data_IF_650994732153
#
_entry.id   IF_650994732153
#
_cell.length_a   1.000
_cell.length_b   1.000
_cell.length_c   1.000
_cell.angle_alpha   90.00
_cell.angle_beta   90.00
_cell.angle_gamma   90.00
#
_symmetry.space_group_name_H-M   'P 1'
#
loop_
_entity.id
_entity.type
_entity.pdbx_description
1 polymer ?
#
# COMPACT_ATOMS: atom_id res chain seq x y z
N UNK A 1 -3.21 48.14 -35.81
CA UNK A 1 -2.27 47.24 -36.53
C UNK A 1 -2.74 45.66 -35.82
N UNK A 2 -3.48 44.74 -36.83
CA UNK A 2 -3.81 43.77 -36.50
C UNK A 2 -2.49 42.93 -36.39
N UNK A 3 -2.79 41.99 -35.27
CA UNK A 3 -1.60 40.77 -35.03
C UNK A 3 -1.97 39.49 -35.59
N UNK A 4 -1.01 39.27 -36.26
CA UNK A 4 -1.63 38.27 -37.09
C UNK A 4 -1.12 36.78 -36.25
N UNK A 5 -1.79 35.91 -36.01
CA UNK A 5 -1.81 34.55 -34.66
C UNK A 5 -0.86 34.14 -35.97
N UNK A 6 0.13 33.43 -35.71
CA UNK A 6 1.10 32.33 -36.32
C UNK A 6 1.09 30.78 -35.72
N UNK A 7 0.26 30.18 -35.78
CA UNK A 7 -0.26 28.97 -35.68
C UNK A 7 1.25 28.31 -35.97
N UNK A 8 2.07 27.93 -34.68
CA UNK A 8 3.58 27.15 -34.96
C UNK A 8 2.66 25.52 -34.74
N UNK A 9 2.57 24.88 -36.35
CA UNK A 9 2.16 23.90 -36.40
C UNK A 9 3.32 22.66 -35.33
N UNK A 10 3.70 21.89 -34.37
CA UNK A 10 4.53 21.48 -33.38
C UNK A 10 4.26 20.30 -34.12
N UNK A 11 5.50 19.82 -34.86
CA UNK A 11 5.50 18.49 -35.42
C UNK A 11 5.68 17.51 -34.69
N UNK A 12 4.83 17.04 -33.61
CA UNK A 12 5.27 16.24 -32.61
C UNK A 12 5.94 14.70 -33.75
N UNK A 13 7.55 14.57 -33.49
CA UNK A 13 8.01 13.73 -33.79
C UNK A 13 7.09 12.45 -33.30
N UNK A 14 6.29 11.89 -33.55
CA UNK A 14 5.68 10.53 -32.89
C UNK A 14 6.70 9.62 -33.08
N UNK A 15 6.95 9.65 -31.31
CA UNK A 15 8.13 7.83 -31.45
C UNK A 15 7.38 6.94 -31.82
N UNK A 16 7.92 5.91 -32.95
CA UNK A 16 7.27 4.55 -33.15
C UNK A 16 6.75 4.06 -31.84
N UNK A 17 5.22 3.06 -31.38
CA UNK A 17 5.33 2.75 -30.67
C UNK A 17 6.01 1.20 -30.66
N UNK A 18 7.33 0.81 -29.78
CA UNK A 18 7.65 -0.48 -29.64
C UNK A 18 7.23 -1.55 -29.04
N UNK A 19 7.42 -2.79 -29.66
CA UNK A 19 7.07 -4.09 -28.98
C UNK A 19 7.54 -4.06 -27.49
N UNK A 20 7.00 -4.15 -26.71
CA UNK A 20 7.95 -4.55 -24.81
C UNK A 20 8.18 -5.50 -24.80
N UNK A 21 9.58 -6.03 -24.25
CA UNK A 21 9.73 -7.17 -23.77
C UNK A 21 9.13 -8.05 -22.75
N UNK A 22 9.16 -9.23 -22.75
CA UNK A 22 8.95 -9.97 -21.39
C UNK A 22 9.96 -10.03 -20.52
N UNK A 23 9.06 -9.86 -19.34
CA UNK A 23 10.15 -10.11 -17.93
C UNK A 23 10.83 -11.72 -18.38
N UNK A 24 12.09 -12.27 -18.02
CA UNK A 24 12.70 -13.22 -17.46
C UNK A 24 12.51 -13.98 -16.65
N UNK A 25 12.31 -13.35 -15.32
CA UNK A 25 11.60 -13.83 -13.54
C UNK A 25 10.41 -13.00 -13.46
N UNK A 26 9.58 -13.95 -12.55
CA UNK A 26 9.13 -13.47 -11.57
C UNK A 26 9.62 -12.67 -10.55
N UNK A 27 9.06 -11.87 -9.85
CA UNK A 27 9.50 -10.87 -9.25
C UNK A 27 8.48 -10.63 -7.98
N UNK A 28 8.92 -11.31 -6.62
CA UNK A 28 7.57 -10.82 -5.79
C UNK A 28 8.72 -10.38 -4.57
N UNK A 29 9.69 -9.61 -4.69
CA UNK A 29 10.27 -8.38 -3.69
C UNK A 29 9.58 -7.47 -3.68
N UNK A 30 8.27 -7.40 -2.89
CA UNK A 30 7.86 -6.17 -2.23
C UNK A 30 7.58 -6.23 -0.57
N UNK A 31 6.89 -5.09 -0.13
CA UNK A 31 6.40 -5.12 1.29
C UNK A 31 5.07 -4.65 0.95
N UNK A 32 4.41 -4.86 1.71
CA UNK A 32 3.01 -4.06 1.68
C UNK A 32 2.86 -3.90 3.46
N UNK A 33 2.07 -2.39 3.59
CA UNK A 33 1.98 -1.71 4.93
C UNK A 33 0.34 -1.11 4.67
N UNK A 34 0.35 -1.22 6.42
CA UNK A 34 -0.86 -0.26 6.67
C UNK A 34 -0.95 0.63 7.54
N UNK A 35 -1.84 1.75 7.64
CA UNK A 35 -2.11 2.13 8.60
C UNK A 35 -3.32 2.52 9.61
N UNK A 36 -3.13 2.16 10.66
CA UNK A 36 -4.61 2.21 11.54
C UNK A 36 -4.55 3.71 12.44
N UNK A 37 -5.95 4.16 12.32
CA UNK A 37 -6.18 5.50 13.09
C UNK A 37 -7.08 5.42 13.75
N UNK A 38 -7.68 6.64 14.92
CA UNK A 38 -8.44 6.89 15.90
C UNK A 38 -8.80 8.02 15.36
N UNK A 39 -10.71 8.19 15.76
CA UNK A 39 -10.82 9.91 15.94
C UNK A 39 -10.49 10.32 17.28
N UNK A 40 -9.74 11.67 17.19
CA UNK A 40 -9.47 12.71 18.26
C UNK A 40 -9.93 13.50 18.17
N UNK A 41 -10.52 14.11 18.59
CA UNK A 41 -11.20 15.54 19.09
C UNK A 41 -11.64 16.17 17.11
N UNK A 42 -12.40 14.63 16.42
CA UNK A 42 -12.86 14.89 15.29
C UNK A 42 -11.85 15.15 14.20
N UNK A 43 -10.70 14.66 14.56
CA UNK A 43 -9.20 14.27 13.59
C UNK A 43 -9.14 12.78 13.61
N UNK A 44 -9.25 12.48 12.39
CA UNK A 44 -7.93 11.07 12.14
C UNK A 44 -6.46 11.36 12.83
N UNK A 45 -6.22 10.09 13.43
CA UNK A 45 -4.84 10.36 13.89
C UNK A 45 -4.77 8.99 14.11
N UNK A 46 -3.25 9.03 13.15
CA UNK A 46 -2.89 7.10 12.85
C UNK A 46 -2.04 6.83 14.39
N UNK A 47 -2.26 5.67 14.95
CA UNK A 47 -1.34 5.50 16.48
C UNK A 47 -0.64 4.15 15.87
N UNK A 48 -1.00 3.48 14.88
CA UNK A 48 -0.20 2.15 14.39
C UNK A 48 0.03 2.31 12.84
N UNK A 49 1.46 1.24 12.84
CA UNK A 49 1.66 1.24 10.99
C UNK A 49 2.53 -0.06 11.77
N UNK A 50 2.21 -0.97 10.32
CA UNK A 50 2.50 -2.35 10.43
C UNK A 50 3.12 -2.42 8.99
N UNK A 51 4.25 -2.97 8.42
CA UNK A 51 4.43 -3.61 7.24
C UNK A 51 4.87 -4.93 7.21
N UNK A 52 4.89 -5.69 5.99
CA UNK A 52 5.13 -7.02 5.95
C UNK A 52 6.20 -7.12 4.80
N UNK A 53 7.04 -7.78 4.56
CA UNK A 53 7.89 -7.99 3.23
C UNK A 53 7.66 -9.46 2.79
N UNK A 54 6.73 -10.42 3.28
CA UNK A 54 6.53 -11.57 3.01
C UNK A 54 7.35 -12.82 4.01
N UNK A 55 8.12 -12.01 4.77
CA UNK A 55 8.95 -12.88 6.26
C UNK A 55 8.75 -12.46 7.38
N UNK A 56 9.28 -10.98 7.78
CA UNK A 56 9.34 -10.07 9.00
C UNK A 56 8.36 -9.17 8.63
N UNK A 57 7.90 -8.77 9.74
CA UNK A 57 7.16 -8.06 10.16
C UNK A 57 7.73 -6.82 10.78
N UNK A 58 7.37 -5.43 10.45
CA UNK A 58 7.94 -4.27 11.40
C UNK A 58 6.65 -3.71 11.71
N UNK A 59 6.73 -2.92 13.03
CA UNK A 59 5.70 -1.89 13.84
C UNK A 59 6.13 -1.36 14.35
N UNK A 60 5.27 0.12 14.29
CA UNK A 60 5.42 1.61 14.90
C UNK A 60 4.07 1.61 15.51
N UNK A 61 3.91 2.08 17.04
CA UNK A 61 2.73 2.26 17.60
C UNK A 61 3.08 3.37 18.42
N UNK A 62 2.08 4.21 18.28
CA UNK A 62 1.79 5.03 19.35
C UNK A 62 1.98 5.04 20.56
N UNK A 63 2.34 6.12 21.81
CA UNK A 63 2.46 6.58 23.08
C UNK A 63 1.43 7.11 23.46
N UNK A 64 0.79 7.36 24.40
CA UNK A 64 -0.40 8.26 24.81
C UNK A 64 -0.06 9.70 24.12
N UNK A 65 0.93 10.50 23.79
CA UNK A 65 1.13 11.82 23.28
C UNK A 65 1.03 11.55 21.56
N UNK A 66 0.37 10.53 21.21
CA UNK A 66 -0.12 10.38 19.82
C UNK A 66 1.16 11.24 18.84
N UNK A 67 2.46 11.36 19.47
CA UNK A 67 3.44 11.71 18.67
C UNK A 67 3.63 11.50 17.01
N UNK A 68 2.85 11.93 16.22
CA UNK A 68 2.63 11.41 14.84
C UNK A 68 4.41 11.60 14.06
N UNK A 69 5.32 12.86 14.45
CA UNK A 69 6.52 12.46 13.89
C UNK A 69 7.37 11.43 14.59
N UNK A 70 7.35 11.48 15.82
CA UNK A 70 7.69 10.00 16.36
C UNK A 70 7.08 8.73 15.48
N UNK A 71 5.94 8.25 15.76
CA UNK A 71 5.29 7.01 14.94
C UNK A 71 6.38 6.73 13.63
N UNK A 72 5.96 7.49 12.97
CA UNK A 72 6.61 7.61 11.51
C UNK A 72 8.04 7.56 11.29
N UNK A 73 8.95 8.32 12.13
CA UNK A 73 10.29 8.07 11.78
C UNK A 73 10.74 6.83 12.53
N UNK A 74 9.80 6.00 14.10
CA UNK A 74 10.26 5.20 13.76
C UNK A 74 9.87 4.06 12.93
N UNK A 75 8.68 4.14 12.48
CA UNK A 75 8.59 3.02 11.25
C UNK A 75 9.26 3.14 9.98
N UNK A 76 9.52 4.49 9.49
CA UNK A 76 10.55 4.54 8.64
C UNK A 76 12.00 4.24 8.47
N UNK A 77 12.54 4.49 9.84
CA UNK A 77 13.58 3.71 9.83
C UNK A 77 13.90 2.47 10.30
N UNK A 78 12.52 1.84 10.62
CA UNK A 78 12.46 0.36 10.50
C UNK A 78 12.36 -0.43 9.30
N UNK A 79 11.63 0.57 8.56
CA UNK A 79 11.52 0.19 6.61
C UNK A 79 13.07 0.02 6.41
N UNK A 80 13.86 0.79 6.30
CA UNK A 80 15.06 0.94 6.00
C UNK A 80 16.06 -0.15 6.14
N UNK A 81 15.66 -0.80 7.21
CA UNK A 81 16.29 -2.28 6.98
C UNK A 81 15.86 -3.42 6.03
N UNK A 82 14.54 -3.24 5.69
CA UNK A 82 14.20 -3.97 4.89
C UNK A 82 15.34 -3.74 3.18
N UNK A 83 16.10 -2.83 3.43
CA UNK A 83 16.94 -2.53 1.51
C UNK A 83 17.81 -3.84 1.37
N UNK A 84 18.61 -4.79 2.67
CA UNK A 84 19.43 -5.43 1.91
C UNK A 84 20.57 -5.39 1.07
N UNK A 85 20.53 -5.78 -0.15
CA UNK A 85 21.01 -5.64 -1.24
C UNK A 85 20.44 -4.75 -2.26
N UNK A 86 18.93 -4.37 -2.28
CA UNK A 86 18.39 -3.56 -3.17
C UNK A 86 18.72 -1.76 -3.22
N UNK A 87 18.32 -1.35 -4.38
CA UNK A 87 18.45 -0.14 -3.94
C UNK A 87 16.73 0.45 -4.18
N UNK A 88 16.44 -0.36 -4.61
CA UNK A 88 15.26 0.17 -4.76
C UNK A 88 14.01 -0.82 -4.16
N UNK A 89 13.34 -0.55 -3.07
CA UNK A 89 12.17 -1.14 -2.60
C UNK A 89 10.38 -0.34 -2.73
N UNK A 90 9.82 -1.50 -3.02
CA UNK A 90 8.52 -1.38 -3.78
C UNK A 90 7.45 -1.09 -2.38
N UNK A 91 6.63 -0.08 -1.92
CA UNK A 91 5.82 -0.80 -0.73
C UNK A 91 4.24 -0.56 -1.14
N UNK A 92 3.53 -1.75 -1.01
CA UNK A 92 2.04 -1.27 -1.88
C UNK A 92 1.21 -1.29 -0.31
N UNK A 93 0.35 0.03 -0.32
CA UNK A 93 -0.89 -0.10 0.30
C UNK A 93 -2.60 0.10 -0.43
N UNK A 94 -3.65 -0.65 0.65
CA UNK A 94 -4.77 -0.86 -0.10
C UNK A 94 -5.46 0.17 0.27
N UNK A 95 -5.53 1.31 -1.35
CA UNK A 95 -6.15 2.47 -0.95
C UNK A 95 -5.27 3.79 -0.22
N UNK A 96 -3.94 3.60 -0.88
CA UNK A 96 -2.84 4.93 -0.33
C UNK A 96 -3.31 6.19 -0.38
N UNK A 97 -3.89 6.12 -2.18
CA UNK A 97 -4.30 7.56 -2.43
C UNK A 97 -5.40 8.14 -1.90
N UNK A 98 -6.33 7.11 -0.92
CA UNK A 98 -7.02 7.76 -0.73
C UNK A 98 -7.19 8.40 1.23
N UNK A 99 -6.08 7.40 1.88
CA UNK A 99 -5.62 6.88 3.14
C UNK A 99 -4.30 7.21 3.97
N UNK A 100 -3.69 6.27 3.36
CA UNK A 100 -2.77 6.34 3.80
C UNK A 100 -1.13 7.43 3.41
N UNK A 101 -1.25 7.44 2.26
CA UNK A 101 -0.76 8.22 1.53
C UNK A 101 -0.85 10.27 1.99
N UNK A 102 -1.58 10.08 2.80
CA UNK A 102 -2.19 11.16 3.25
C UNK A 102 -0.90 11.71 4.49
N UNK A 103 -1.28 10.55 5.41
CA UNK A 103 -0.37 10.93 6.49
C UNK A 103 0.86 10.82 5.97
N UNK A 104 1.76 9.78 5.41
CA UNK A 104 2.78 9.42 5.65
C UNK A 104 4.02 10.81 4.93
N UNK A 105 3.54 10.97 3.53
CA UNK A 105 3.84 12.21 2.55
C UNK A 105 5.16 12.92 3.64
N UNK A 106 4.15 13.63 4.47
CA UNK A 106 4.70 14.67 5.44
C UNK A 106 5.73 14.28 5.90
N UNK A 107 6.22 12.87 6.37
CA UNK A 107 6.88 12.46 7.49
C UNK A 107 8.00 12.03 5.99
N UNK A 108 8.37 11.45 5.17
CA UNK A 108 9.31 11.29 4.43
C UNK A 108 10.35 12.63 3.84
N UNK A 109 9.22 13.61 3.89
CA UNK A 109 10.75 15.08 3.44
C UNK A 109 11.77 15.11 4.62
N UNK A 110 11.81 14.45 5.81
CA UNK A 110 12.93 14.07 6.65
C UNK A 110 13.74 13.46 6.10
N UNK A 111 13.52 12.65 5.25
CA UNK A 111 14.46 11.38 5.29
C UNK A 111 14.77 11.24 3.20
N UNK A 112 14.46 12.27 2.85
CA UNK A 112 15.05 12.63 1.51
C UNK A 112 13.82 13.69 0.47
N UNK A 113 14.75 13.57 -0.89
CA UNK A 113 13.93 14.38 -1.70
C UNK A 113 12.22 12.79 -2.00
N UNK A 114 11.25 13.94 -1.98
CA UNK A 114 10.04 13.28 -2.07
C UNK A 114 9.00 13.87 -3.37
N UNK A 115 9.01 13.15 -4.32
CA UNK A 115 8.53 13.14 -5.77
C UNK A 115 6.82 12.30 -5.51
N UNK A 116 5.72 12.86 -5.10
CA UNK A 116 4.81 12.39 -5.59
C UNK A 116 4.13 12.22 -7.02
N UNK A 117 3.94 11.25 -7.35
CA UNK A 117 2.69 11.42 -8.52
C UNK A 117 1.16 11.54 -8.62
N UNK A 118 0.97 13.03 -9.15
CA UNK A 118 -0.26 12.70 -8.92
C UNK A 118 -1.03 12.59 -10.46
N UNK A 119 -2.55 12.37 -10.77
CA UNK A 119 -3.30 11.80 -11.22
C UNK A 119 -4.73 12.74 -11.36
N UNK A 120 -5.05 13.62 -12.55
CA UNK A 120 -6.54 14.25 -12.28
C UNK A 120 -6.43 14.58 -10.16
N UNK A 121 -5.84 14.94 -9.83
CA UNK A 121 -5.65 15.14 -8.37
C UNK A 121 -5.87 14.69 -7.29
N UNK A 122 -5.43 12.77 -7.59
CA UNK A 122 -5.62 11.85 -7.41
C UNK A 122 -4.05 11.53 -7.07
N UNK A 123 -3.27 10.90 -5.65
CA UNK A 123 -2.35 10.44 -5.55
C UNK A 123 -1.93 8.93 -6.10
N UNK A 124 -1.28 8.62 -6.99
CA UNK A 124 -0.50 7.51 -7.75
C UNK A 124 0.29 6.94 -7.34
N UNK A 125 1.16 7.38 -7.05
CA UNK A 125 2.38 7.01 -5.97
C UNK A 125 3.54 7.92 -5.50
N UNK A 126 3.79 7.31 -4.30
CA UNK A 126 4.80 8.38 -3.79
C UNK A 126 6.51 8.01 -3.94
N UNK A 127 7.22 8.35 -4.74
CA UNK A 127 8.99 8.06 -4.92
C UNK A 127 9.65 8.88 -3.64
N UNK A 128 10.41 8.30 -3.03
CA UNK A 128 11.24 9.35 -2.11
C UNK A 128 12.94 8.49 -2.58
N UNK A 129 13.65 9.58 -2.81
CA UNK A 129 14.93 9.19 -3.13
C UNK A 129 15.85 9.67 -1.88
N UNK A 130 16.53 8.43 -1.09
CA UNK A 130 16.79 8.69 0.38
C UNK A 130 17.98 9.90 0.32
N UNK A 131 18.44 10.18 1.20
CA UNK A 131 19.67 11.43 1.40
C UNK A 131 20.02 10.40 2.91
N UNK A 132 19.56 10.03 3.98
CA UNK A 132 19.94 9.66 4.93
C UNK A 132 20.96 8.83 5.38
N UNK A 133 22.34 9.01 6.17
CA UNK A 133 23.29 8.02 6.28
C UNK A 133 23.16 6.40 6.15
N UNK A 134 23.65 5.90 5.32
CA UNK A 134 23.95 4.31 5.03
C UNK A 134 23.04 3.89 3.71
N UNK A 135 21.84 4.88 3.71
CA UNK A 135 20.77 4.52 2.55
C UNK A 135 20.89 5.74 1.52
N UNK A 136 21.78 6.70 1.35
CA UNK A 136 21.92 7.78 0.33
C UNK A 136 21.93 7.41 -1.14
N UNK A 137 20.70 7.67 -1.88
CA UNK A 137 20.44 7.13 -3.22
C UNK A 137 19.80 6.28 -3.49
N UNK A 138 19.79 5.24 -2.55
CA UNK A 138 18.62 4.69 -2.02
C UNK A 138 17.08 4.71 -2.57
N UNK A 139 16.24 4.09 -2.96
CA UNK A 139 14.54 4.84 -3.43
C UNK A 139 13.64 3.81 -3.03
N UNK A 140 12.44 4.31 -1.72
CA UNK A 140 11.19 3.66 -1.63
C UNK A 140 10.11 4.20 -2.33
N UNK A 141 9.48 3.32 -3.38
CA UNK A 141 8.26 3.44 -4.11
C UNK A 141 7.24 2.97 -3.07
N UNK A 142 6.15 4.01 -2.43
CA UNK A 142 4.94 3.49 -2.38
C UNK A 142 3.69 3.78 -3.74
N UNK A 143 3.36 2.27 -3.26
CA UNK A 143 2.27 2.26 -4.40
C UNK A 143 0.87 2.18 -4.10
N UNK A 144 0.00 2.20 -4.90
CA UNK A 144 -1.63 1.83 -4.29
C UNK A 144 -1.82 0.73 -5.05
N UNK A 145 -2.24 -0.20 -4.14
CA UNK A 145 -2.66 -1.51 -4.42
C UNK A 145 -4.40 -2.01 -5.04
N UNK A 146 -5.05 -0.92 -4.33
CA UNK A 146 -6.52 -0.75 -4.68
C UNK A 146 -6.60 -0.01 -6.36
N UNK A 147 -5.33 0.50 -7.50
CA UNK A 147 -5.71 0.79 -8.68
C UNK A 147 -4.93 -0.38 -9.58
N UNK A 148 -4.69 -1.36 -8.76
CA UNK A 148 -4.40 -2.70 -9.63
C UNK A 148 -5.59 -3.69 -9.37
N UNK A 149 -6.12 -3.67 -8.49
CA UNK A 149 -7.21 -4.90 -7.76
C UNK A 149 -8.41 -3.35 -7.34
N UNK A 150 -9.28 -2.83 -7.62
CA UNK A 150 -10.20 -2.19 -7.28
C UNK A 150 -11.30 -3.01 -6.43
N UNK A 151 -10.85 -3.78 -5.49
CA UNK A 151 -11.92 -4.50 -4.42
C UNK A 151 -11.71 -3.96 -3.33
N UNK A 152 -12.27 -4.07 -2.33
CA UNK A 152 -12.10 -4.17 -0.71
C UNK A 152 -11.14 -4.96 -0.41
N UNK A 153 -10.33 -5.57 0.45
CA UNK A 153 -9.18 -6.24 0.79
C UNK A 153 -10.16 -7.43 1.01
N UNK A 154 -11.23 -7.62 2.09
CA UNK A 154 -11.87 -8.93 2.75
C UNK A 154 -12.45 -9.52 0.91
N UNK A 155 -12.69 -8.56 0.21
CA UNK A 155 -13.38 -9.17 -1.38
C UNK A 155 -12.39 -9.45 -2.10
N UNK A 156 -10.91 -9.19 -1.93
CA UNK A 156 -9.90 -9.77 -2.64
C UNK A 156 -9.51 -11.38 -1.91
N UNK A 157 -9.15 -10.89 -0.55
CA UNK A 157 -9.18 -12.52 0.02
C UNK A 157 -9.97 -13.30 -0.21
N UNK A 158 -11.23 -13.40 -0.44
CA UNK A 158 -12.26 -14.46 -0.86
C UNK A 158 -11.74 -14.92 -2.49
N UNK A 159 -11.55 -13.80 -3.42
CA UNK A 159 -11.61 -13.92 -4.51
C UNK A 159 -10.64 -14.69 -5.21
N UNK A 160 -9.23 -14.75 -3.95
CA UNK A 160 -7.93 -15.31 -4.24
C UNK A 160 -7.85 -15.90 -3.40
N UNK A 161 -8.82 -16.52 -3.28
CA UNK A 161 -9.00 -17.94 -1.96
C UNK A 161 -7.60 -17.73 -0.79
N UNK A 162 -7.41 -16.94 0.03
CA UNK A 162 -7.06 -15.83 1.40
C UNK A 162 -7.29 -16.94 2.13
N UNK A 163 -6.61 -17.42 2.97
CA UNK A 163 -6.92 -18.16 4.47
C UNK A 163 -6.52 -17.55 5.27
N UNK A 164 -5.66 -16.36 5.17
CA UNK A 164 -5.60 -15.46 5.99
C UNK A 164 -6.91 -14.31 5.92
N UNK A 165 -7.75 -14.91 7.24
CA UNK A 165 -8.88 -14.19 7.05
C UNK A 165 -9.19 -12.94 7.95
N UNK A 166 -9.43 -11.44 7.36
CA UNK A 166 -9.79 -10.35 7.89
C UNK A 166 -10.48 -10.90 9.14
N UNK A 167 -9.73 -10.24 10.90
CA UNK A 167 -10.30 -10.47 11.97
C UNK A 167 -11.42 -9.58 12.21
N UNK A 168 -11.98 -9.39 13.05
CA UNK A 168 -12.41 -8.48 13.73
C UNK A 168 -12.05 -7.19 14.85
N UNK A 169 -12.05 -6.12 14.80
CA UNK A 169 -11.58 -5.10 15.57
C UNK A 169 -12.78 -4.06 16.10
N UNK A 170 -12.36 -3.37 17.33
CA UNK A 170 -13.52 -2.85 18.08
C UNK A 170 -13.20 -1.00 17.52
N UNK A 171 -13.60 -0.91 16.68
CA UNK A 171 -12.84 0.30 16.30
C UNK A 171 -13.35 1.46 16.40
N UNK A 172 -14.46 1.34 17.43
CA UNK A 172 -15.58 2.48 18.24
C UNK A 172 -14.78 2.44 19.55
N UNK A 173 -13.77 1.57 19.90
CA UNK A 173 -12.64 1.84 21.29
C UNK A 173 -11.81 2.58 20.61
N UNK A 174 -11.57 4.00 21.47
CA UNK A 174 -10.51 5.01 21.23
C UNK A 174 -9.38 4.84 22.43
N UNK A 175 -9.55 4.15 23.25
CA UNK A 175 -8.08 4.26 24.29
C UNK A 175 -7.28 3.22 23.52
N UNK A 176 -6.10 3.87 22.87
CA UNK A 176 -5.30 2.52 22.61
C UNK A 176 -3.96 2.44 23.08
N UNK A 177 -4.14 2.50 24.64
CA UNK A 177 -3.75 1.46 25.91
C UNK A 177 -4.52 1.30 26.87
N UNK A 178 -6.17 0.58 26.37
CA UNK A 178 -6.65 0.10 27.08
C UNK A 178 -6.42 -1.31 27.12
N UNK A 179 -6.31 -2.00 28.87
CA UNK A 179 -5.82 -3.41 29.23
C UNK A 179 -7.13 -3.76 30.19
N UNK A 180 -7.84 -4.28 29.94
CA UNK A 180 -8.79 -5.32 31.01
C UNK A 180 -9.80 -6.37 30.42
N UNK A 181 -11.11 -5.92 30.97
CA UNK A 181 -12.12 -6.57 30.32
C UNK A 181 -12.25 -6.52 28.78
N UNK A 182 -12.98 -8.03 27.47
CA UNK A 182 -13.32 -8.01 26.85
C UNK A 182 -14.16 -6.85 26.61
N UNK A 183 -14.01 -5.92 25.51
CA UNK A 183 -14.78 -4.90 25.08
C UNK A 183 -16.22 -5.60 24.52
N UNK A 184 -17.19 -4.45 24.94
CA UNK A 184 -18.54 -4.53 24.96
C UNK A 184 -19.08 -4.50 23.29
N UNK A 185 -19.93 -5.22 22.68
CA UNK A 185 -20.43 -5.30 21.40
C UNK A 185 -20.74 -3.97 20.80
N UNK A 186 -20.71 -2.80 21.55
CA UNK A 186 -21.12 -1.79 20.99
C UNK A 186 -19.60 -1.27 20.32
N UNK A 187 -18.77 -1.18 20.62
CA UNK A 187 -17.60 -1.06 19.90
C UNK A 187 -17.30 -1.51 18.86
N UNK A 188 -17.46 -2.55 18.69
CA UNK A 188 -17.77 -3.72 17.34
C UNK A 188 -18.32 -3.19 16.08
N UNK A 189 -17.74 -3.00 15.06
CA UNK A 189 -18.59 -2.41 13.62
C UNK A 189 -18.22 -3.84 13.51
N UNK A 190 -20.28 -3.92 12.34
CA UNK A 190 -20.10 -5.27 11.74
C UNK A 190 -19.90 -6.91 12.16
N UNK A 191 -19.91 -7.11 13.67
CA UNK A 191 -19.47 -7.82 14.11
C UNK A 191 -21.10 -8.82 14.11
N UNK A 192 -21.58 -9.87 14.35
CA UNK A 192 -22.66 -10.63 14.56
C UNK A 192 -22.45 -10.94 16.07
N UNK A 193 -24.27 -11.24 16.89
CA UNK A 193 -23.81 -11.39 17.98
C UNK A 193 -23.12 -13.03 18.32
N UNK A 194 -23.45 -13.80 17.74
CA UNK A 194 -22.90 -15.30 17.07
C UNK A 194 -21.25 -15.17 17.54
N UNK A 195 -21.09 -14.34 16.62
CA UNK A 195 -19.45 -13.93 16.16
C UNK A 195 -18.94 -13.06 17.36
N UNK A 196 -19.09 -12.13 18.19
CA UNK A 196 -18.99 -12.02 19.38
C UNK A 196 -19.03 -12.63 20.57
N UNK A 197 -20.04 -13.58 20.38
CA UNK A 197 -19.74 -14.59 21.94
C UNK A 197 -19.03 -15.46 21.75
N UNK A 198 -18.69 -16.04 20.21
CA UNK A 198 -17.31 -16.86 20.13
C UNK A 198 -15.92 -16.18 20.88
N UNK A 199 -15.56 -14.75 20.01
CA UNK A 199 -14.46 -14.47 20.53
C UNK A 199 -14.44 -13.44 22.21
N UNK A 200 -15.70 -13.54 22.64
CA UNK A 200 -15.70 -13.33 24.21
C UNK A 200 -15.57 -14.65 24.63
N UNK A 201 -15.73 -15.73 24.35
CA UNK A 201 -15.65 -16.87 25.38
C UNK A 201 -14.29 -16.95 24.86
N UNK A 202 -12.97 -16.63 23.85
CA UNK A 202 -12.08 -16.72 23.73
C UNK A 202 -11.00 -16.26 24.69
N UNK A 203 -11.29 -14.76 25.13
CA UNK A 203 -10.68 -13.64 25.81
C UNK A 203 -11.08 -13.67 27.71
N UNK A 204 -12.41 -14.97 27.69
CA UNK A 204 -12.66 -14.60 28.57
C UNK A 204 -12.19 -14.98 30.06
N UNK A 205 -10.56 -15.90 30.01
CA UNK A 205 -10.06 -16.03 31.64
C UNK A 205 -8.39 -15.28 30.89
N UNK A 206 -8.70 -13.97 30.20
CA UNK A 206 -7.35 -13.26 30.17
C UNK A 206 -7.59 -12.02 29.90
N UNK A 207 -7.08 -10.71 30.24
CA UNK A 207 -6.78 -9.04 30.07
C UNK A 207 -7.14 -9.23 28.47
N UNK A 208 -7.69 -8.31 27.95
CA UNK A 208 -7.91 -8.39 26.37
C UNK A 208 -7.22 -6.81 26.42
N UNK A 209 -6.04 -6.87 25.16
CA UNK A 209 -5.14 -5.44 25.19
C UNK A 209 -5.56 -5.31 23.87
N UNK A 210 -5.76 -3.59 23.71
CA UNK A 210 -6.27 -2.64 22.55
C UNK A 210 -5.01 -3.25 21.73
N UNK A 211 -3.56 -2.66 22.30
CA UNK A 211 -2.44 -2.62 21.63
C UNK A 211 -2.03 -4.03 21.09
N UNK A 212 -1.80 -4.87 21.51
CA UNK A 212 -1.72 -6.45 21.14
C UNK A 212 -2.54 -7.21 20.01
N UNK A 213 -4.34 -6.95 19.96
CA UNK A 213 -5.43 -6.81 18.83
C UNK A 213 -4.70 -6.07 17.89
N UNK A 214 -4.68 -4.36 18.57
CA UNK A 214 -4.71 -3.91 17.14
C UNK A 214 -3.82 -4.27 16.11
N UNK A 215 -2.59 -4.59 16.92
CA UNK A 215 -0.59 -4.92 16.11
C UNK A 215 -1.29 -6.44 15.11
N UNK A 216 -1.87 -7.41 15.94
CA UNK A 216 -2.55 -8.11 15.49
C UNK A 216 -3.59 -8.41 13.84
N UNK A 217 -3.93 -7.30 14.48
CA UNK A 217 -5.35 -7.25 13.13
C UNK A 217 -4.62 -6.58 12.21
N UNK A 218 -3.87 -5.71 12.07
CA UNK A 218 -2.63 -4.49 10.83
C UNK A 218 -1.69 -6.00 10.82
N UNK A 219 -1.27 -6.16 11.31
CA UNK A 219 -0.26 -7.56 10.67
C UNK A 219 -1.24 -8.68 9.59
N UNK A 220 -2.38 -8.67 9.86
CA UNK A 220 -3.02 -9.66 9.28
C UNK A 220 -3.71 -8.69 7.74
N UNK A 221 -3.64 -7.94 8.34
CA UNK A 221 -4.28 -6.93 6.93
C UNK A 221 -3.02 -6.95 6.11
N UNK A 222 -2.09 -6.39 6.56
CA UNK A 222 -0.80 -6.45 5.89
C UNK A 222 -0.51 -7.70 5.18
N UNK A 223 -0.23 -9.17 5.59
CA UNK A 223 -0.19 -10.65 4.98
C UNK A 223 -1.06 -10.54 4.04
N UNK A 224 -2.39 -10.15 4.32
CA UNK A 224 -3.80 -10.80 3.43
C UNK A 224 -3.02 -9.64 2.31
N UNK A 225 -3.04 -8.83 2.14
CA UNK A 225 -2.37 -7.99 0.53
C UNK A 225 -1.34 -8.77 0.18
N UNK A 226 0.12 -8.97 1.28
CA UNK A 226 0.98 -9.42 0.87
C UNK A 226 0.56 -10.49 -0.34
N UNK A 227 -0.23 -12.00 0.30
CA UNK A 227 -0.63 -13.09 -0.31
C UNK A 227 -1.52 -12.74 -1.48
N UNK A 228 -2.64 -11.94 -1.75
CA UNK A 228 -3.31 -11.39 -3.06
C UNK A 228 -2.39 -10.71 -3.96
N UNK A 229 -1.54 -9.77 -3.30
CA UNK A 229 0.03 -9.51 -4.79
C UNK A 229 0.50 -10.60 -5.29
N UNK A 230 1.09 -11.55 -4.46
CA UNK A 230 2.20 -12.58 -4.34
C UNK A 230 1.04 -13.44 -6.13
N UNK A 231 -0.01 -13.92 -5.27
CA UNK A 231 -0.83 -14.90 -6.47
C UNK A 231 -1.12 -14.33 -7.66
N UNK A 232 -1.90 -12.66 -7.68
CA UNK A 232 -2.01 -11.92 -8.73
C UNK A 232 -0.96 -11.98 -9.50
N UNK A 233 0.26 -11.49 -8.92
CA UNK A 233 1.67 -11.16 -9.59
C UNK A 233 2.18 -13.09 -10.38
N UNK A 234 1.64 -14.00 -9.57
CA UNK A 234 1.73 -15.28 -10.35
C UNK A 234 1.02 -15.22 -11.30
N UNK A 235 -0.37 -15.06 -11.21
CA UNK A 235 -1.35 -15.10 -12.21
C UNK A 235 -0.64 -14.56 -13.63
N UNK A 236 -0.32 -13.22 -13.64
CA UNK A 236 -0.07 -12.27 -14.64
C UNK A 236 1.11 -12.91 -15.29
N UNK A 237 2.30 -13.01 -14.47
CA UNK A 237 3.41 -13.55 -14.76
C UNK A 237 3.17 -15.38 -15.62
N UNK A 238 2.51 -15.70 -15.06
CA UNK A 238 2.16 -17.20 -15.83
C UNK A 238 1.61 -16.93 -17.31
N UNK A 239 0.89 -16.16 -17.25
CA UNK A 239 -0.62 -15.82 -18.61
C UNK A 239 0.64 -14.94 -19.54
N UNK A 240 1.44 -14.08 -19.25
CA UNK A 240 1.97 -13.11 -19.56
C UNK A 240 3.74 -12.73 -20.20
N UNK A 241 3.92 -13.45 -18.84
CA UNK A 241 5.56 -13.09 -18.41
C UNK A 241 5.53 -11.48 -18.40
N UNK A 242 4.86 -11.17 -17.34
CA UNK A 242 4.52 -9.41 -16.99
C UNK A 242 4.81 -9.55 -15.45
N UNK A 243 5.66 -8.88 -14.54
CA UNK A 243 5.31 -8.74 -13.74
C UNK A 243 4.51 -7.16 -13.15
N UNK A 244 3.63 -7.20 -12.18
CA UNK A 244 2.96 -6.02 -11.85
C UNK A 244 3.47 -4.77 -11.19
N UNK A 245 4.86 -4.78 -11.00
CA UNK A 245 5.35 -3.82 -10.14
C UNK A 245 5.51 -2.45 -11.31
N UNK A 246 5.44 -2.91 -12.53
CA UNK A 246 5.66 -1.61 -13.08
C UNK A 246 4.29 -0.58 -13.56
N UNK A 247 3.42 -1.05 -13.45
CA UNK A 247 2.16 -0.19 -14.20
C UNK A 247 2.06 0.20 -12.31
N UNK A 248 1.09 1.25 -12.59
CA UNK A 248 0.67 1.94 -11.63
C UNK A 248 -1.21 1.49 -11.25
N UNK A 249 -1.52 1.12 -12.16
CA UNK A 249 -3.04 0.68 -12.46
C UNK A 249 -3.07 -0.12 -13.54
N UNK A 250 -4.80 -1.25 -13.50
CA UNK A 250 -4.93 -2.37 -13.81
C UNK A 250 -5.53 -1.72 -15.40
N UNK A 251 -5.17 -0.47 -15.94
CA UNK A 251 -5.41 -0.29 -17.17
C UNK A 251 -3.94 0.27 -17.90
N UNK A 252 -2.91 0.82 -17.13
CA UNK A 252 -1.69 0.66 -17.70
C UNK A 252 -0.89 -0.93 -17.65
N UNK A 253 -1.76 -2.10 -16.94
CA UNK A 253 -1.06 -3.12 -16.64
C UNK A 253 -1.60 -3.97 -18.09
N UNK A 254 -3.39 -3.59 -18.30
CA UNK A 254 -3.77 -3.97 -19.66
C UNK A 254 -2.76 -3.57 -20.72
N UNK A 255 -2.48 -2.37 -21.13
CA UNK A 255 -2.08 -1.42 -22.04
C UNK A 255 -0.26 -2.39 -22.41
N UNK A 256 0.47 -2.72 -20.95
CA UNK A 256 1.90 -3.53 -21.21
C UNK A 256 1.52 -4.66 -21.77
N UNK A 257 0.15 -5.67 -20.87
CA UNK A 257 0.33 -6.73 -21.46
C UNK A 257 -0.33 -6.56 -23.20
N UNK A 258 -0.91 -5.78 -23.33
CA UNK A 258 -1.04 -5.50 -25.25
C UNK A 258 0.04 -5.70 -25.65
N UNK A 259 1.22 -4.30 -25.32
CA UNK A 259 2.34 -3.86 -26.26
C UNK A 259 3.40 -5.35 -26.07
N UNK A 260 3.40 -5.86 -25.36
CA UNK A 260 4.29 -7.05 -25.04
C UNK A 260 3.53 -8.39 -25.68
N UNK A 261 2.06 -8.95 -25.84
CA UNK A 261 1.80 -9.86 -26.54
C UNK A 261 1.15 -10.01 -28.15
N UNK A 262 0.83 -8.87 -28.52
CA UNK A 262 -0.20 -8.27 -29.29
C UNK A 262 0.50 -7.54 -30.32
N UNK A 263 1.01 -6.75 -29.91
CA UNK A 263 2.11 -5.31 -30.39
C UNK A 263 2.74 -5.90 -32.06
N UNK A 264 2.77 -5.49 -32.71
CA UNK A 264 3.52 -5.44 -33.90
C UNK A 264 5.51 -5.21 -33.49
N UNK A 265 6.37 -5.72 -34.01
CA UNK A 265 7.90 -5.06 -33.50
C UNK A 265 8.05 -3.61 -33.64
N UNK A 266 7.09 -3.26 -34.74
CA UNK A 266 6.83 -1.73 -34.65
C UNK A 266 5.97 -1.12 -35.55
N UNK A 267 5.00 -0.75 -34.64
CA UNK A 267 3.97 0.04 -35.14
C UNK A 267 4.01 1.76 -35.26
N UNK A 268 3.63 1.99 -36.54
CA UNK A 268 3.28 3.19 -36.69
C UNK A 268 2.33 4.08 -36.55
N UNK A 269 1.77 4.94 -35.97
CA UNK A 269 0.29 5.55 -36.24
C UNK A 269 0.53 6.68 -37.24
N UNK A 270 -0.05 6.27 -38.54
CA UNK A 270 0.11 7.01 -39.05
C UNK A 270 -1.46 8.37 -38.89
N UNK A 271 -1.53 9.53 -39.15
CA UNK A 271 -2.57 10.53 -38.23
C UNK A 271 -2.11 10.88 -39.73
#
# INVERSE_FOLDING_TARGET
>A
MAGELVLRKKVLNAKPFTKLSIDKSINSNFITMDIETIAVNSKVTPYLICAYNGKDYITSYADKSLNQKTLFTIFINQLLTFFDKANTITVYAHNLSGFDGIFIMKHLLSFGKVDPLLFNGKLMSIKIKLTVKGHKGKTIIFKDSYLLLPLALRKLCEAFNIVTSKGYFPFKLTDILYKGVFPKIEYWAGISSSEYDILHKEYSAVDWSFKDEAIKYCKLDCQCLHEILVKFNELIFKHFKLNIHIPLTLPALAMRIYKSQFMPKIASINY
#
